data_IF_231070191263
#
_entry.id   IF_231070191263
#
_cell.length_a   1.000
_cell.length_b   1.000
_cell.length_c   1.000
_cell.angle_alpha   90.00
_cell.angle_beta   90.00
_cell.angle_gamma   90.00
#
_symmetry.space_group_name_H-M   'P 1'
#
loop_
_entity.id
_entity.type
_entity.pdbx_description
1 polymer ?
#
# COMPACT_ATOMS: atom_id res chain seq x y z
N UNK A 1 -13.85 -14.78 1.76
CA UNK A 1 -13.16 -14.89 2.93
C UNK A 1 -11.65 -14.99 2.78
N UNK A 2 -11.71 -13.62 3.82
CA UNK A 2 -9.99 -12.90 4.42
C UNK A 2 -9.84 -13.39 5.56
N UNK A 3 -8.74 -13.90 6.60
CA UNK A 3 -8.38 -14.15 7.14
C UNK A 3 -8.39 -12.79 7.90
N UNK A 4 -8.90 -12.49 9.35
CA UNK A 4 -9.03 -11.18 9.96
C UNK A 4 -8.61 -11.42 11.33
N UNK A 5 -6.91 -12.21 11.23
CA UNK A 5 -6.86 -12.10 12.84
C UNK A 5 -6.13 -11.05 13.15
N UNK A 6 -6.49 -10.69 14.40
CA UNK A 6 -6.01 -9.51 14.87
C UNK A 6 -4.54 -8.85 14.66
N UNK A 7 -3.30 -9.92 14.78
CA UNK A 7 -2.32 -9.53 14.34
C UNK A 7 -1.53 -9.25 12.82
N UNK A 8 -2.92 -9.47 11.93
CA UNK A 8 -2.65 -8.92 10.58
C UNK A 8 -3.47 -7.91 10.38
N UNK A 9 -4.43 -7.58 10.63
CA UNK A 9 -5.19 -6.41 10.27
C UNK A 9 -5.13 -5.08 10.57
N UNK A 10 -3.71 -4.72 10.55
CA UNK A 10 -3.22 -3.63 11.21
C UNK A 10 -3.82 -2.28 9.60
N UNK A 11 -3.11 -3.21 8.55
CA UNK A 11 -3.84 -2.15 7.41
C UNK A 11 -5.51 -1.83 7.38
N UNK A 12 -6.72 -2.57 7.89
CA UNK A 12 -7.57 -2.40 8.13
C UNK A 12 -8.08 -1.32 8.87
N UNK A 13 -7.65 -1.78 10.10
CA UNK A 13 -7.45 -0.25 11.54
C UNK A 13 -6.69 0.97 10.44
N UNK A 14 -5.54 1.12 9.83
CA UNK A 14 -5.45 2.23 9.63
C UNK A 14 -6.57 2.93 8.28
N UNK A 15 -6.56 2.16 7.38
CA UNK A 15 -7.33 2.58 6.00
C UNK A 15 -8.59 2.88 6.82
N UNK A 16 -9.57 2.17 7.75
CA UNK A 16 -10.65 3.11 8.55
C UNK A 16 -10.59 4.49 9.00
N UNK A 17 -9.88 3.98 10.01
CA UNK A 17 -9.38 5.86 10.74
C UNK A 17 -8.91 6.95 8.84
N UNK A 18 -8.28 6.45 8.19
CA UNK A 18 -8.50 7.14 6.88
C UNK A 18 -9.84 7.81 6.11
N UNK A 19 -11.09 7.11 6.89
CA UNK A 19 -12.09 7.38 6.50
C UNK A 19 -12.41 6.28 5.04
N UNK A 20 -12.10 4.95 4.63
CA UNK A 20 -11.78 4.00 3.85
C UNK A 20 -13.06 3.26 4.12
N UNK A 21 -14.71 3.30 3.12
CA UNK A 21 -15.08 2.34 3.62
C UNK A 21 -15.16 1.21 3.27
N UNK A 22 -14.45 0.55 4.60
CA UNK A 22 -14.83 -1.19 4.35
C UNK A 22 -15.52 -1.73 5.76
N UNK A 23 -16.40 -2.63 4.40
CA UNK A 23 -17.60 -3.47 5.69
C UNK A 23 -16.67 -4.66 5.86
N UNK A 24 -16.83 -5.33 7.23
CA UNK A 24 -16.42 -6.61 7.47
C UNK A 24 -18.30 -7.70 7.29
N UNK A 25 -18.27 -8.54 6.83
CA UNK A 25 -19.68 -9.16 6.89
C UNK A 25 -19.12 -10.46 6.79
N UNK A 26 -20.09 -11.62 7.15
CA UNK A 26 -19.91 -13.50 7.14
C UNK A 26 -19.17 -13.66 7.62
N UNK A 27 -19.13 -12.74 8.85
CA UNK A 27 -17.29 -13.39 10.17
C UNK A 27 -17.87 -14.80 10.67
N UNK A 28 -16.55 -15.99 10.46
CA UNK A 28 -16.80 -16.63 10.86
C UNK A 28 -15.67 -17.64 11.46
N UNK A 29 -15.59 -18.71 12.21
CA UNK A 29 -14.62 -19.39 12.58
C UNK A 29 -14.56 -20.23 11.25
N UNK A 30 -13.28 -20.41 10.71
CA UNK A 30 -12.70 -21.84 10.23
C UNK A 30 -11.71 -22.26 9.90
N UNK A 31 -11.27 -23.62 10.43
CA UNK A 31 -10.01 -23.94 10.94
C UNK A 31 -9.11 -23.19 12.56
N UNK A 32 -9.96 -23.14 13.26
CA UNK A 32 -9.11 -22.58 14.01
C UNK A 32 -9.19 -20.69 13.84
N UNK A 33 -9.06 -19.84 12.83
CA UNK A 33 -8.95 -18.77 12.33
C UNK A 33 -10.24 -17.53 12.02
N UNK A 34 -10.46 -16.82 12.08
CA UNK A 34 -11.57 -16.05 12.25
C UNK A 34 -11.46 -15.19 10.56
N UNK A 35 -11.81 -15.57 9.77
CA UNK A 35 -12.60 -15.06 8.84
C UNK A 35 -13.84 -14.09 8.53
N UNK A 36 -13.72 -13.25 7.23
CA UNK A 36 -14.74 -12.60 6.86
C UNK A 36 -14.83 -12.57 5.48
N UNK A 37 -15.93 -11.34 5.04
CA UNK A 37 -15.91 -11.15 3.51
C UNK A 37 -15.80 -9.59 3.58
N UNK A 38 -15.12 -9.41 2.68
CA UNK A 38 -14.34 -7.50 2.78
C UNK A 38 -14.89 -7.32 1.57
N UNK A 39 -15.86 -6.14 1.82
CA UNK A 39 -16.56 -5.06 0.76
C UNK A 39 -15.73 -3.89 0.79
N UNK A 40 -15.23 -3.15 -0.03
CA UNK A 40 -14.66 -1.79 0.08
C UNK A 40 -15.87 -0.95 -1.03
N UNK A 41 -16.08 0.29 -1.07
CA UNK A 41 -16.48 1.09 -1.99
C UNK A 41 -15.95 2.51 -2.07
N UNK A 42 -15.44 2.92 -2.97
CA UNK A 42 -15.25 4.06 -3.57
C UNK A 42 -15.52 5.47 -3.04
N UNK A 43 -17.02 5.68 -2.33
CA UNK A 43 -17.28 6.19 -2.21
C UNK A 43 -16.79 7.53 -1.40
N UNK A 44 -15.66 7.41 0.22
CA UNK A 44 -15.09 8.18 0.57
C UNK A 44 -13.89 9.04 -0.15
N UNK A 45 -13.76 9.84 1.04
CA UNK A 45 -12.75 10.98 1.15
C UNK A 45 -11.93 10.58 1.69
N UNK A 46 -11.03 10.07 1.17
CA UNK A 46 -9.96 9.28 2.28
C UNK A 46 -9.28 10.89 3.09
N UNK A 47 -9.05 10.73 4.87
CA UNK A 47 -8.37 11.53 4.70
C UNK A 47 -7.07 11.29 5.72
N UNK A 48 -6.29 12.09 5.89
CA UNK A 48 -4.87 11.52 6.74
C UNK A 48 -4.68 11.06 7.70
N UNK A 49 -3.98 10.66 8.36
CA UNK A 49 -3.49 10.17 9.30
C UNK A 49 -2.62 10.30 10.50
N UNK A 50 -2.86 10.82 11.79
CA UNK A 50 -1.55 10.34 12.69
C UNK A 50 -2.19 8.73 13.47
N UNK A 51 -0.79 7.54 12.18
CA UNK A 51 -0.94 6.65 12.72
C UNK A 51 -0.68 6.22 13.89
N UNK A 52 -1.41 5.26 14.95
CA UNK A 52 -0.67 4.80 15.92
C UNK A 52 0.23 3.87 16.08
N UNK A 53 0.92 3.88 16.33
CA UNK A 53 2.58 3.72 16.59
C UNK A 53 2.11 1.76 16.93
N UNK A 54 1.29 1.43 17.69
CA UNK A 54 0.90 -0.20 18.37
C UNK A 54 0.26 -0.40 16.66
N UNK A 55 -0.33 -0.26 16.10
CA UNK A 55 -0.43 -0.54 14.37
C UNK A 55 0.49 -1.22 13.94
N UNK A 56 1.50 -0.84 13.86
CA UNK A 56 2.92 -0.80 13.14
C UNK A 56 3.17 -2.36 13.01
N UNK A 57 3.21 -3.20 13.94
CA UNK A 57 3.46 -4.44 13.83
C UNK A 57 2.43 -5.26 13.00
N UNK A 58 1.21 -4.83 13.28
CA UNK A 58 0.04 -5.66 12.33
C UNK A 58 -0.25 -5.04 11.22
N UNK A 59 0.74 -3.91 10.66
CA UNK A 59 0.63 -3.45 9.17
C UNK A 59 2.09 -3.37 8.40
N UNK A 60 2.83 -4.08 9.21
CA UNK A 60 4.82 -4.13 8.52
C UNK A 60 4.69 -4.13 7.47
N UNK A 61 4.03 -5.21 6.67
CA UNK A 61 3.89 -5.73 5.22
C UNK A 61 3.44 -4.53 4.33
N UNK A 62 1.94 -4.01 4.87
CA UNK A 62 1.18 -3.33 3.70
C UNK A 62 1.72 -1.67 3.91
N UNK A 63 3.12 -1.36 4.59
CA UNK A 63 3.46 0.11 4.71
C UNK A 63 3.34 0.43 3.26
N UNK A 64 3.90 0.06 2.55
CA UNK A 64 4.15 0.41 1.36
C UNK A 64 2.71 0.91 0.04
N UNK A 65 2.11 0.32 0.41
CA UNK A 65 0.52 0.78 0.19
C UNK A 65 -0.38 1.31 0.68
N UNK A 66 -0.19 2.02 2.06
CA UNK A 66 -0.51 2.78 2.84
C UNK A 66 0.08 3.93 2.71
N UNK A 67 1.50 4.12 2.23
CA UNK A 67 2.11 5.00 1.90
C UNK A 67 1.63 6.03 0.52
N UNK A 68 1.33 4.78 -1.10
CA UNK A 68 0.49 5.37 -1.84
C UNK A 68 -1.02 5.76 -1.80
N UNK A 69 -2.04 5.08 -0.58
CA UNK A 69 -3.54 5.04 0.22
C UNK A 69 -2.69 7.13 0.82
N UNK A 70 -2.08 7.58 1.36
CA UNK A 70 -1.86 8.55 2.52
C UNK A 70 -1.31 9.32 1.27
N UNK A 71 -0.53 9.09 -0.19
CA UNK A 71 -0.58 9.92 -1.08
C UNK A 71 -1.70 10.71 -1.46
N UNK A 72 -3.17 9.47 -1.51
CA UNK A 72 -4.43 10.70 -2.32
C UNK A 72 -5.02 11.02 -1.02
N UNK A 73 -4.63 11.08 0.00
CA UNK A 73 -5.25 11.32 1.07
C UNK A 73 -5.45 12.68 1.21
N UNK A 74 -6.40 13.55 1.76
CA UNK A 74 -6.77 15.12 2.02
C UNK A 74 -5.62 15.11 3.05
N UNK A 75 -4.35 15.79 3.27
CA UNK A 75 -4.10 16.73 4.72
C UNK A 75 -2.60 15.82 4.68
N UNK A 76 -2.40 15.81 5.74
CA UNK A 76 -0.46 15.73 5.96
C UNK A 76 -1.26 14.20 6.99
N UNK A 77 -0.42 13.05 6.34
CA UNK A 77 -0.32 11.77 7.37
C UNK A 77 1.19 11.59 7.59
N UNK A 78 1.07 11.35 8.94
CA UNK A 78 2.41 10.67 9.92
C UNK A 78 2.50 9.63 10.13
N UNK A 79 3.56 9.27 9.91
CA UNK A 79 3.91 7.50 10.47
C UNK A 79 5.38 7.00 11.43
N UNK A 80 5.41 6.98 12.57
CA UNK A 80 6.54 6.84 13.42
C UNK A 80 7.20 5.30 13.36
N UNK A 81 8.09 5.39 13.84
CA UNK A 81 8.85 4.13 14.55
C UNK A 81 9.04 3.20 13.11
N UNK A 82 9.42 3.58 11.77
CA UNK A 82 9.34 2.72 11.08
C UNK A 82 10.90 1.67 10.69
N UNK A 83 11.70 2.00 11.45
CA UNK A 83 13.26 1.28 11.27
C UNK A 83 12.60 -0.10 10.71
N UNK A 84 11.96 -0.69 11.54
CA UNK A 84 11.70 -2.05 10.83
C UNK A 84 11.68 -2.49 9.51
N UNK A 85 10.75 -1.63 8.33
CA UNK A 85 10.48 -1.20 7.12
C UNK A 85 11.93 -1.58 6.39
N UNK A 86 13.17 -1.18 6.83
CA UNK A 86 14.14 -1.19 6.03
C UNK A 86 15.03 -2.41 6.40
N UNK A 87 14.71 -3.53 7.46
CA UNK A 87 15.07 -4.49 7.92
C UNK A 87 14.47 -5.60 7.00
N UNK A 88 13.23 -5.25 6.10
CA UNK A 88 12.93 -6.16 5.24
C UNK A 88 13.87 -6.44 3.92
N UNK A 89 12.70 -7.24 3.21
CA UNK A 89 13.79 -7.78 1.90
C UNK A 89 14.78 -6.89 0.86
N UNK A 90 14.04 -5.70 0.75
CA UNK A 90 14.74 -4.61 0.53
C UNK A 90 14.16 -3.21 1.85
N UNK A 91 15.20 -2.22 1.64
CA UNK A 91 15.00 -0.96 2.48
C UNK A 91 13.72 -0.21 2.40
N UNK A 92 12.52 -1.14 2.71
CA UNK A 92 11.00 -0.73 2.29
C UNK A 92 10.85 0.80 2.55
N UNK A 93 11.11 1.17 3.85
CA UNK A 93 11.44 2.54 3.73
C UNK A 93 12.10 3.77 2.85
N UNK A 94 12.93 3.52 2.67
CA UNK A 94 13.58 4.43 1.91
C UNK A 94 13.40 4.25 0.29
N UNK A 95 13.15 3.13 0.10
CA UNK A 95 12.60 3.05 -1.15
C UNK A 95 11.18 3.35 -1.68
N UNK A 96 10.12 3.71 -0.64
CA UNK A 96 8.41 4.49 -0.23
C UNK A 96 8.70 5.76 -0.39
N UNK A 97 9.85 5.91 0.21
CA UNK A 97 9.91 7.67 -0.05
C UNK A 97 10.99 7.79 -1.34
N UNK A 98 11.78 7.38 -1.98
CA UNK A 98 12.17 7.44 -3.01
C UNK A 98 10.47 7.68 -4.30
N UNK A 99 10.04 6.42 -4.36
CA UNK A 99 9.02 6.43 -4.91
C UNK A 99 7.74 7.41 -4.32
N UNK A 100 7.66 8.16 -3.88
CA UNK A 100 6.60 8.97 -3.42
C UNK A 100 7.27 10.33 -3.50
N UNK A 101 8.87 10.19 -3.62
CA UNK A 101 8.89 11.76 -4.39
C UNK A 101 9.31 11.81 -5.74
N UNK A 102 9.35 10.42 -6.23
CA UNK A 102 9.57 10.12 -7.73
C UNK A 102 7.81 10.93 -8.75
N UNK A 103 7.03 10.27 -7.74
CA UNK A 103 5.43 10.81 -8.61
C UNK A 103 5.07 12.10 -7.51
N UNK A 104 6.04 13.14 -7.74
CA UNK A 104 5.52 14.32 -7.33
C UNK A 104 5.10 14.51 -5.74
N UNK A 105 5.01 13.57 -4.86
CA UNK A 105 4.57 13.62 -3.34
C UNK A 105 5.82 14.23 -2.13
N UNK A 106 5.21 14.87 -1.94
CA UNK A 106 5.63 15.95 -0.88
C UNK A 106 6.30 14.70 0.28
N UNK A 107 7.66 14.65 0.67
CA UNK A 107 7.74 13.56 1.85
C UNK A 107 8.93 14.35 2.74
N UNK A 108 8.84 14.33 4.17
CA UNK A 108 9.54 15.23 5.33
C UNK A 108 9.61 13.49 6.25
N UNK A 109 10.95 13.67 5.72
CA UNK A 109 11.76 12.32 6.64
C UNK A 109 12.36 12.88 7.86
N UNK A 110 12.31 12.56 9.19
CA UNK A 110 12.90 12.39 10.16
C UNK A 110 13.20 11.64 10.88
N UNK A 111 14.42 10.90 10.91
CA UNK A 111 14.96 9.53 11.25
C UNK A 111 14.13 8.23 10.45
N UNK A 112 13.56 8.03 11.22
CA UNK A 112 12.34 6.91 10.97
C UNK A 112 10.93 6.90 10.99
N UNK A 113 10.89 7.87 11.26
CA UNK A 113 9.44 9.37 11.11
C UNK A 113 9.48 9.65 9.57
N UNK A 114 8.27 9.74 9.08
CA UNK A 114 7.23 10.14 8.17
C UNK A 114 6.59 11.13 7.69
N UNK A 115 6.47 12.10 6.88
CA UNK A 115 4.88 12.97 7.05
C UNK A 115 5.10 12.92 5.49
N UNK A 116 3.85 12.53 4.86
CA UNK A 116 3.41 12.33 3.31
C UNK A 116 2.17 13.34 3.71
N UNK A 117 2.44 14.32 2.50
CA UNK A 117 1.75 15.36 2.41
C UNK A 117 1.21 14.74 1.04
N UNK A 118 -0.95 14.78 1.85
CA UNK A 118 -1.60 14.01 0.43
C UNK A 118 -1.89 14.68 -0.42
N UNK A 119 -2.54 14.60 -1.80
CA UNK A 119 -3.25 15.23 -2.95
C UNK A 119 -4.23 14.78 -3.77
N UNK A 120 -5.62 14.10 -2.82
CA UNK A 120 -6.85 13.12 -3.42
C UNK A 120 -6.55 13.34 -5.38
N UNK A 121 -6.39 14.91 -5.42
CA UNK A 121 -6.23 15.06 -7.25
C UNK A 121 -4.77 14.67 -7.32
N UNK A 122 -4.15 13.81 -7.05
CA UNK A 122 -3.16 12.82 -7.55
C UNK A 122 -3.55 12.51 -8.92
N UNK A 123 -2.91 12.69 -9.94
CA UNK A 123 -2.98 12.14 -11.45
C UNK A 123 -2.05 12.08 -12.36
N UNK A 124 -1.07 11.31 -12.68
CA UNK A 124 -0.11 11.02 -13.36
C UNK A 124 0.03 11.03 -15.13
N UNK A 125 0.64 12.05 -15.50
CA UNK A 125 0.75 11.40 -17.37
C UNK A 125 2.15 11.23 -17.67
N UNK A 126 2.91 11.12 -17.36
CA UNK A 126 4.11 11.26 -17.31
C UNK A 126 4.90 9.56 -18.03
N UNK A 127 6.07 9.50 -17.69
CA UNK A 127 6.94 8.30 -17.74
C UNK A 127 7.62 8.05 -16.76
N UNK A 128 7.20 6.54 -16.30
CA UNK A 128 8.13 6.64 -14.58
C UNK A 128 8.65 4.47 -14.90
N UNK A 129 9.89 4.95 -14.31
CA UNK A 129 10.18 3.80 -13.95
C UNK A 129 10.79 2.73 -12.67
N UNK A 130 10.38 1.81 -12.60
CA UNK A 130 10.13 1.30 -11.38
C UNK A 130 11.61 -0.32 -11.40
N UNK A 131 12.65 0.14 -10.63
CA UNK A 131 14.03 -1.00 -11.04
C UNK A 131 14.72 -0.89 -10.14
N UNK A 132 15.69 -1.91 -9.59
CA UNK A 132 16.56 -1.90 -8.43
C UNK A 132 16.04 -1.70 -7.30
N UNK A 133 14.79 -2.33 -6.83
CA UNK A 133 14.36 -2.72 -5.85
C UNK A 133 14.45 -4.01 -4.81
N UNK A 134 15.72 -4.45 -5.45
CA UNK A 134 15.97 -6.22 -5.02
C UNK A 134 15.47 -7.07 -5.41
N UNK A 135 14.30 -6.89 -6.17
CA UNK A 135 13.20 -8.33 -6.57
C UNK A 135 12.28 -8.19 -5.32
N UNK A 136 11.82 -7.04 -4.35
CA UNK A 136 10.78 -7.13 -3.67
C UNK A 136 9.58 -7.08 -4.05
N UNK A 137 8.96 -8.45 -3.80
CA UNK A 137 7.46 -8.09 -4.55
C UNK A 137 6.61 -7.38 -3.95
N UNK A 138 6.72 -6.69 -2.64
CA UNK A 138 5.81 -5.76 -2.84
C UNK A 138 5.50 -4.30 -2.95
N UNK A 139 7.20 -4.09 -3.51
CA UNK A 139 7.50 -2.54 -3.91
C UNK A 139 6.75 -3.09 -5.42
N UNK A 140 7.37 -4.38 -6.05
CA UNK A 140 6.32 -4.16 -7.44
C UNK A 140 5.18 -4.32 -6.88
N UNK A 141 4.44 -5.02 -6.27
CA UNK A 141 2.80 -5.05 -6.46
C UNK A 141 2.36 -3.12 -6.37
N UNK A 142 3.13 -2.21 -5.20
CA UNK A 142 2.71 -0.81 -5.11
C UNK A 142 2.84 -0.80 -6.29
N UNK A 143 3.79 -0.40 -7.28
CA UNK A 143 4.00 0.01 -8.31
C UNK A 143 2.67 0.10 -9.32
N UNK A 144 2.65 -1.60 -9.30
CA UNK A 144 1.50 -2.20 -10.29
C UNK A 144 0.15 -1.28 -9.91
N UNK A 145 -0.07 -1.12 -8.94
CA UNK A 145 -1.19 -0.50 -8.12
C UNK A 145 -1.15 1.23 -8.36
N UNK A 146 0.07 1.93 -8.15
CA UNK A 146 0.47 3.52 -8.43
C UNK A 146 -0.65 3.62 -9.96
N UNK A 147 0.34 2.59 -10.72
CA UNK A 147 0.08 2.56 -12.47
C UNK A 147 -1.32 2.51 -12.58
N UNK A 148 -1.95 1.93 -12.01
CA UNK A 148 -3.47 1.53 -12.50
C UNK A 148 -4.29 2.42 -11.74
N UNK A 149 -3.81 3.14 -10.59
CA UNK A 149 -4.90 3.99 -9.59
C UNK A 149 -4.29 5.68 -10.27
N UNK A 150 -2.97 5.59 -10.42
CA UNK A 150 -2.89 7.71 -10.60
C UNK A 150 -2.43 7.36 -12.23
N UNK A 151 -2.56 6.72 -13.27
CA UNK A 151 -2.34 6.54 -14.47
C UNK A 151 -0.59 7.24 -14.96
N UNK A 152 -0.21 7.49 -15.94
CA UNK A 152 1.07 7.40 -16.44
C UNK A 152 1.37 6.25 -17.18
N UNK A 153 2.56 6.24 -17.98
CA UNK A 153 2.87 5.37 -18.48
C UNK A 153 4.65 4.44 -17.33
N UNK A 154 3.97 3.25 -17.60
CA UNK A 154 4.79 2.68 -16.36
C UNK A 154 5.73 1.38 -17.29
N UNK A 155 6.98 1.58 -16.43
CA UNK A 155 7.94 0.30 -16.72
C UNK A 155 8.51 -0.18 -15.50
N UNK A 156 7.97 -1.25 -15.46
CA UNK A 156 8.15 -1.80 -13.62
C UNK A 156 8.48 -3.45 -14.24
N UNK A 157 10.22 -3.31 -13.41
CA UNK A 157 10.94 -4.16 -13.97
C UNK A 157 10.77 -5.77 -12.68
N UNK A 158 11.51 -6.44 -12.46
CA UNK A 158 11.56 -7.65 -11.66
C UNK A 158 10.03 -8.25 -11.31
N UNK A 159 9.23 -8.48 -12.71
CA UNK A 159 7.96 -9.41 -12.74
C UNK A 159 8.01 -10.80 -11.92
N UNK A 160 9.26 -11.06 -11.90
CA UNK A 160 9.57 -12.72 -11.57
C UNK A 160 9.16 -12.49 -9.70
N UNK A 161 9.78 -11.76 -9.29
CA UNK A 161 9.84 -11.06 -7.92
C UNK A 161 8.14 -11.28 -7.29
N UNK A 162 6.92 -11.35 -8.20
CA UNK A 162 5.63 -11.81 -7.18
C UNK A 162 5.54 -13.59 -6.91
N UNK A 163 6.28 -14.37 -7.54
CA UNK A 163 5.93 -15.76 -8.15
C UNK A 163 6.67 -16.15 -6.41
N UNK A 164 7.02 -16.24 -5.79
CA UNK A 164 7.27 -16.60 -4.05
C UNK A 164 5.95 -16.28 -3.19
N UNK A 165 5.49 -14.95 -3.76
CA UNK A 165 4.36 -14.17 -2.36
C UNK A 165 2.97 -15.22 -3.26
N UNK A 166 2.89 -14.09 -4.72
CA UNK A 166 1.13 -14.10 -4.98
C UNK A 166 1.87 -14.28 -6.75
N UNK A 167 1.90 -14.96 -7.47
CA UNK A 167 2.11 -15.69 -8.41
C UNK A 167 0.72 -15.80 -9.57
N UNK A 168 -0.54 -15.34 -8.57
CA UNK A 168 -1.42 -14.75 -9.73
C UNK A 168 -1.51 -13.16 -9.49
N UNK A 169 -0.80 -13.22 -9.00
CA UNK A 169 -1.00 -11.14 -9.00
C UNK A 169 -1.34 -10.38 -10.42
N UNK A 170 -0.92 -10.49 -11.33
CA UNK A 170 -1.05 -10.33 -12.51
C UNK A 170 -2.04 -10.66 -13.56
N UNK A 171 -2.44 -12.15 -13.11
CA UNK A 171 -3.70 -12.59 -13.92
C UNK A 171 -4.70 -12.00 -13.23
N UNK A 172 -5.01 -12.15 -11.77
CA UNK A 172 -5.92 -11.40 -11.25
C UNK A 172 -6.04 -9.28 -11.39
N UNK A 173 -5.23 -8.91 -11.58
CA UNK A 173 -4.92 -7.38 -12.21
C UNK A 173 -5.78 -6.89 -13.69
N UNK A 174 -5.93 -8.46 -14.79
CA UNK A 174 -5.85 -8.31 -16.18
C UNK A 174 -7.35 -9.18 -15.94
N UNK A 175 -7.55 -9.91 -15.18
CA UNK A 175 -9.20 -10.11 -15.34
C UNK A 175 -9.87 -9.19 -14.52
N UNK A 176 -9.08 -7.98 -13.83
CA UNK A 176 -10.32 -6.81 -13.18
C UNK A 176 -9.83 -5.70 -14.31
N UNK A 177 -9.67 -5.93 -15.60
CA UNK A 177 -9.40 -5.02 -16.45
C UNK A 177 -8.19 -4.15 -17.10
N UNK A 178 -7.31 -4.59 -16.24
CA UNK A 178 -5.94 -3.56 -16.04
C UNK A 178 -5.22 -4.16 -17.72
N UNK A 179 -4.70 -2.78 -17.97
CA UNK A 179 -4.15 -3.15 -19.34
C UNK A 179 -2.58 -3.37 -19.02
N UNK A 180 -2.23 -4.53 -19.11
CA UNK A 180 -0.97 -5.19 -18.74
C UNK A 180 -0.10 -5.58 -19.74
N UNK A 181 1.11 -5.08 -20.29
CA UNK A 181 1.89 -5.78 -21.46
C UNK A 181 3.05 -6.61 -20.75
#
# INVERSE_FOLDING_TARGET
>A
NININNSRIGILKILNKMNANILSKNKRIYKGETISDLIVSSKSNLKSIDCPKNLNSSAIDEFLIIFLVAAKAKGVSTFRNLDELNKKESPRLDIGIKFLKMIGVKVIRIKNDIKIYGNPNLKLSGQYVMKNFRKDHRVFMMSCIAALTLGGKWKIYDKDSINSSFPKFIKILKKLGAKIN
#
